data_IF_498873838697
#
_entry.id   IF_498873838697
#
_cell.length_a   1.000
_cell.length_b   1.000
_cell.length_c   1.000
_cell.angle_alpha   90.00
_cell.angle_beta   90.00
_cell.angle_gamma   90.00
#
_symmetry.space_group_name_H-M   'P 1'
#
loop_
_entity.id
_entity.type
_entity.pdbx_description
1 polymer ?
#
# COMPACT_ATOMS: atom_id res chain seq x y z
N UNK A 1 29.17 -30.07 -57.24
CA UNK A 1 30.09 -30.11 -55.67
C UNK A 1 30.73 -28.78 -55.48
N UNK A 2 30.50 -27.92 -54.42
CA UNK A 2 30.30 -26.88 -53.66
C UNK A 2 29.06 -25.65 -53.86
N UNK A 3 29.14 -25.07 -52.77
CA UNK A 3 27.69 -23.66 -52.55
C UNK A 3 25.69 -24.35 -53.01
N UNK A 4 25.41 -23.95 -51.89
CA UNK A 4 25.11 -23.10 -50.91
C UNK A 4 25.08 -24.32 -49.22
N UNK A 5 25.91 -24.50 -48.68
CA UNK A 5 25.64 -24.93 -47.10
C UNK A 5 25.28 -23.40 -45.92
N UNK A 6 24.85 -22.77 -46.87
CA UNK A 6 25.17 -21.16 -46.37
C UNK A 6 23.67 -20.54 -45.34
N UNK A 7 22.34 -21.16 -45.68
CA UNK A 7 21.49 -20.93 -45.65
C UNK A 7 20.14 -21.94 -44.29
N UNK A 8 21.17 -23.04 -44.02
CA UNK A 8 20.10 -23.59 -42.62
C UNK A 8 21.25 -23.47 -41.22
N UNK A 9 22.36 -22.30 -41.28
CA UNK A 9 23.31 -22.05 -39.95
C UNK A 9 22.56 -20.56 -39.46
N UNK A 10 22.04 -19.67 -40.14
CA UNK A 10 21.43 -18.30 -39.74
C UNK A 10 20.60 -18.11 -38.93
N UNK A 11 19.62 -19.40 -38.57
CA UNK A 11 18.84 -19.71 -38.13
C UNK A 11 18.67 -20.17 -36.34
N UNK A 12 19.88 -19.89 -36.41
CA UNK A 12 20.01 -20.47 -34.82
C UNK A 12 20.67 -18.95 -34.51
N UNK A 13 20.36 -17.82 -35.08
CA UNK A 13 20.64 -16.30 -34.28
C UNK A 13 19.64 -16.36 -32.87
N UNK A 14 19.64 -16.71 -32.12
CA UNK A 14 19.80 -15.86 -30.52
C UNK A 14 18.34 -15.42 -30.48
N UNK A 15 17.29 -16.38 -30.19
CA UNK A 15 16.32 -15.62 -30.04
C UNK A 15 16.71 -14.97 -28.35
N UNK A 16 17.71 -13.58 -28.06
CA UNK A 16 17.42 -13.18 -26.88
C UNK A 16 16.13 -12.78 -26.82
N UNK A 17 14.94 -13.15 -26.35
CA UNK A 17 14.17 -12.66 -25.87
C UNK A 17 14.77 -11.78 -24.55
N UNK A 18 15.00 -10.51 -24.75
CA UNK A 18 15.01 -9.49 -23.80
C UNK A 18 13.78 -9.65 -23.18
N UNK A 19 13.51 -10.26 -22.13
CA UNK A 19 12.82 -11.33 -20.74
C UNK A 19 13.34 -9.47 -20.06
N UNK A 20 12.63 -8.00 -20.29
CA UNK A 20 12.73 -7.10 -19.57
C UNK A 20 12.77 -7.62 -18.26
N UNK A 21 13.62 -7.94 -17.74
CA UNK A 21 13.70 -9.23 -16.57
C UNK A 21 12.66 -8.27 -15.34
N UNK A 22 11.57 -8.79 -15.05
CA UNK A 22 10.40 -7.66 -14.28
C UNK A 22 11.38 -6.62 -13.36
N UNK A 23 10.81 -5.39 -13.29
CA UNK A 23 11.55 -4.80 -12.05
C UNK A 23 10.62 -4.78 -11.09
N UNK A 24 9.70 -5.49 -11.18
CA UNK A 24 8.68 -5.44 -9.60
C UNK A 24 9.72 -6.30 -8.40
N UNK A 25 9.38 -6.02 -7.14
CA UNK A 25 9.72 -7.20 -6.45
C UNK A 25 8.70 -6.93 -5.21
N UNK A 26 8.56 -8.38 -4.48
CA UNK A 26 8.06 -8.76 -3.37
C UNK A 26 8.56 -9.07 -2.56
N UNK A 27 7.53 -9.59 -1.28
CA UNK A 27 8.20 -10.05 -0.20
C UNK A 27 6.29 -10.83 0.52
N UNK A 28 6.94 -12.00 1.08
CA UNK A 28 5.72 -12.76 1.63
C UNK A 28 6.93 -12.83 3.55
N UNK A 29 5.56 -12.28 4.43
CA UNK A 29 5.97 -12.64 5.55
C UNK A 29 5.23 -12.64 6.83
N UNK A 30 5.43 -13.65 7.10
CA UNK A 30 4.37 -14.18 8.55
C UNK A 30 3.93 -13.13 9.57
N UNK A 31 2.99 -12.59 9.41
CA UNK A 31 2.22 -11.27 9.84
C UNK A 31 2.32 -11.33 11.38
N UNK A 32 3.11 -12.25 11.95
CA UNK A 32 2.74 -12.36 14.11
C UNK A 32 4.23 -11.86 14.34
N UNK A 33 5.33 -12.77 13.71
CA UNK A 33 6.67 -12.31 13.85
C UNK A 33 7.58 -11.84 12.74
N UNK A 34 7.14 -11.29 11.55
CA UNK A 34 8.03 -10.24 10.57
C UNK A 34 8.67 -11.47 10.04
N UNK A 35 8.68 -12.58 10.17
CA UNK A 35 9.70 -13.90 9.64
C UNK A 35 9.12 -13.73 7.97
N UNK A 36 10.31 -13.58 7.07
CA UNK A 36 10.63 -13.63 5.73
C UNK A 36 10.12 -15.35 5.33
N UNK A 37 8.73 -15.54 4.28
CA UNK A 37 8.36 -16.67 3.87
C UNK A 37 8.72 -16.81 2.76
N UNK A 38 8.57 -15.58 1.59
CA UNK A 38 8.82 -16.10 0.09
C UNK A 38 9.16 -14.98 -0.01
N UNK A 39 10.62 -14.40 -1.10
CA UNK A 39 11.00 -13.04 -1.30
C UNK A 39 11.69 -13.59 -2.25
N UNK A 40 11.14 -11.91 -2.99
CA UNK A 40 12.45 -11.37 -4.80
C UNK A 40 12.30 -10.24 -4.70
N UNK A 41 13.77 -9.71 -4.63
CA UNK A 41 15.07 -8.50 -4.30
C UNK A 41 13.49 -7.41 -3.69
N UNK A 42 13.27 -8.14 -2.25
CA UNK A 42 12.47 -7.81 -1.52
C UNK A 42 13.04 -6.35 -1.09
N UNK A 43 14.35 -6.15 -0.43
CA UNK A 43 14.95 -5.12 -0.73
C UNK A 43 15.36 -4.15 -1.19
N UNK A 44 14.75 -4.22 -2.93
CA UNK A 44 15.33 -2.91 -3.54
C UNK A 44 14.08 -2.00 -3.62
N UNK A 45 14.70 -0.54 -3.76
CA UNK A 45 13.93 0.73 -3.54
C UNK A 45 13.05 0.89 -4.84
N UNK A 46 11.43 1.03 -4.40
CA UNK A 46 10.92 1.95 -5.21
C UNK A 46 9.91 2.69 -4.97
N UNK A 47 9.21 3.76 -5.72
CA UNK A 47 8.44 4.39 -4.96
C UNK A 47 7.22 3.85 -4.73
N UNK A 48 6.33 3.64 -3.46
CA UNK A 48 5.37 2.98 -2.76
C UNK A 48 4.45 3.60 -2.99
N UNK A 49 4.00 4.84 -4.11
CA UNK A 49 2.70 5.36 -4.10
C UNK A 49 1.72 5.02 -2.80
N UNK A 50 0.73 5.15 -2.87
CA UNK A 50 -0.32 5.32 -2.10
C UNK A 50 -0.22 3.82 -0.99
N UNK A 51 0.69 3.14 -0.67
CA UNK A 51 1.08 2.46 0.19
C UNK A 51 1.53 3.22 1.00
N UNK A 52 2.02 4.71 1.16
CA UNK A 52 2.62 5.37 1.83
C UNK A 52 1.49 5.68 3.47
N UNK A 53 0.16 5.72 2.69
CA UNK A 53 -1.23 5.69 3.67
C UNK A 53 -1.27 4.85 4.69
N UNK A 54 -0.65 3.68 4.48
CA UNK A 54 -0.43 2.58 5.52
C UNK A 54 0.00 3.08 6.89
N UNK A 55 1.41 3.60 6.78
CA UNK A 55 1.96 4.88 7.76
C UNK A 55 1.38 5.67 8.00
N UNK A 56 0.96 6.97 7.38
CA UNK A 56 -0.08 8.02 7.89
C UNK A 56 -1.36 7.45 8.60
N UNK A 57 -1.84 6.35 8.20
CA UNK A 57 -3.02 5.63 9.32
C UNK A 57 -2.61 4.85 10.28
N UNK A 58 -1.67 4.51 10.39
CA UNK A 58 -0.90 4.30 11.19
C UNK A 58 -0.77 5.27 12.64
N UNK A 59 0.10 6.38 12.28
CA UNK A 59 0.41 7.60 13.35
C UNK A 59 -0.58 8.10 13.28
N UNK A 60 -1.93 8.60 12.25
CA UNK A 60 -3.40 9.18 12.82
C UNK A 60 -3.93 8.63 14.13
N UNK A 61 -3.77 7.41 14.24
CA UNK A 61 -4.50 6.24 14.72
C UNK A 61 -4.06 6.43 16.34
N UNK A 62 -2.47 5.75 16.06
CA UNK A 62 -1.75 6.16 17.45
C UNK A 62 -1.92 7.59 18.25
N UNK A 63 -2.54 8.73 17.57
CA UNK A 63 -2.31 10.07 18.17
C UNK A 63 -3.81 10.66 18.24
N UNK A 64 -4.85 10.53 18.12
CA UNK A 64 -6.09 10.70 18.34
C UNK A 64 -7.30 9.67 18.22
N UNK A 65 -8.64 10.08 18.94
CA UNK A 65 -9.97 9.65 18.87
C UNK A 65 -10.59 9.46 17.74
N UNK A 66 -11.29 8.38 17.38
CA UNK A 66 -11.79 8.36 16.13
C UNK A 66 -13.18 9.41 16.06
N UNK A 67 -13.39 9.79 16.67
CA UNK A 67 -14.56 10.49 16.94
C UNK A 67 -13.65 12.22 17.23
N UNK A 68 -12.83 12.63 17.19
CA UNK A 68 -12.09 14.14 17.09
C UNK A 68 -12.45 14.67 15.83
N UNK A 69 -13.18 15.73 15.60
CA UNK A 69 -13.57 15.98 14.82
C UNK A 69 -12.09 17.12 14.17
N UNK A 70 -12.14 17.08 12.78
CA UNK A 70 -11.59 18.19 11.71
C UNK A 70 -12.08 18.99 10.85
N UNK A 71 -11.56 19.67 10.80
CA UNK A 71 -12.05 20.84 10.15
C UNK A 71 -10.65 21.00 8.58
N UNK A 72 -11.52 20.74 7.46
CA UNK A 72 -10.93 20.41 6.40
C UNK A 72 -10.17 21.78 5.79
N UNK A 73 -8.88 21.71 5.32
CA UNK A 73 -8.34 23.26 4.85
C UNK A 73 -8.47 23.30 3.52
N UNK A 74 -8.02 24.78 2.79
CA UNK A 74 -7.78 24.63 1.72
C UNK A 74 -6.89 24.12 0.93
N UNK A 75 -5.91 23.46 1.62
CA UNK A 75 -4.52 22.77 1.30
C UNK A 75 -4.97 21.80 0.75
N UNK A 76 -5.89 21.10 1.96
CA UNK A 76 -6.37 19.77 1.53
C UNK A 76 -7.33 19.22 0.25
N UNK A 77 -7.88 20.65 -0.04
CA UNK A 77 -9.07 20.23 -1.12
C UNK A 77 -8.07 20.43 -2.57
N UNK A 78 -7.26 21.50 -2.70
CA UNK A 78 -6.14 21.26 -3.84
C UNK A 78 -5.53 19.89 -4.13
N UNK A 79 -5.28 19.18 -3.16
CA UNK A 79 -4.26 17.86 -3.66
C UNK A 79 -4.78 17.09 -4.73
N UNK A 80 -4.13 16.87 -5.95
CA UNK A 80 -4.29 16.03 -7.11
C UNK A 80 -4.41 14.53 -6.58
N UNK A 81 -4.91 13.94 -7.49
CA UNK A 81 -5.21 11.97 -7.55
C UNK A 81 -6.55 11.78 -7.20
N UNK A 82 -6.32 11.07 -6.21
CA UNK A 82 -7.37 10.34 -5.58
C UNK A 82 -7.85 11.14 -4.77
N UNK A 83 -9.59 10.76 -4.29
CA UNK A 83 -10.24 12.46 -3.54
C UNK A 83 -10.71 11.75 -3.28
N UNK A 84 -11.49 12.44 -1.79
CA UNK A 84 -13.21 11.97 -1.30
C UNK A 84 -13.98 12.90 -1.79
N UNK A 85 -13.56 13.93 -2.14
CA UNK A 85 -14.04 15.17 -2.63
C UNK A 85 -14.19 16.18 -1.48
N UNK A 86 -13.66 16.30 -0.58
CA UNK A 86 -13.32 17.36 0.54
C UNK A 86 -13.97 18.58 0.07
N UNK A 87 -14.78 19.44 0.97
CA UNK A 87 -14.54 21.00 1.09
C UNK A 87 -14.36 21.80 1.61
N UNK A 88 -13.72 22.97 1.55
CA UNK A 88 -12.82 23.83 2.78
C UNK A 88 -13.94 23.99 3.42
N UNK A 89 -13.47 23.79 4.94
CA UNK A 89 -14.45 24.42 6.11
C UNK A 89 -15.72 23.55 6.68
N UNK A 90 -15.65 21.91 5.71
CA UNK A 90 -16.24 21.07 6.12
C UNK A 90 -15.73 20.57 7.29
N UNK A 91 -16.33 20.04 7.97
CA UNK A 91 -16.05 18.95 9.43
C UNK A 91 -16.31 17.46 9.21
N UNK A 92 -15.19 17.14 9.52
CA UNK A 92 -15.17 15.18 9.53
C UNK A 92 -14.47 14.86 10.85
N UNK A 93 -14.89 13.29 11.19
CA UNK A 93 -14.63 13.22 11.93
C UNK A 93 -13.01 12.26 11.63
N UNK A 94 -11.97 12.06 12.99
CA UNK A 94 -10.81 11.04 11.99
C UNK A 94 -11.18 9.48 11.49
N UNK A 95 -12.65 9.23 11.66
CA UNK A 95 -13.17 7.59 11.64
C UNK A 95 -13.48 8.15 9.97
N UNK A 96 -14.74 8.98 9.47
CA UNK A 96 -14.30 9.11 8.34
C UNK A 96 -13.53 9.47 7.58
N UNK A 97 -12.72 10.24 7.98
CA UNK A 97 -10.98 10.44 7.08
C UNK A 97 -10.29 9.53 6.92
N UNK A 98 -10.16 8.30 7.85
CA UNK A 98 -9.28 7.69 7.85
C UNK A 98 -9.76 6.51 7.12
N UNK A 99 -11.47 5.83 6.63
CA UNK A 99 -11.87 5.29 6.01
C UNK A 99 -11.51 5.99 4.69
N UNK A 100 -12.19 7.50 4.40
CA UNK A 100 -11.90 7.75 2.81
C UNK A 100 -10.26 7.65 2.47
N UNK A 101 -9.41 7.80 3.67
CA UNK A 101 -8.12 7.92 2.89
C UNK A 101 -7.48 6.01 2.87
N UNK A 102 -8.31 5.26 3.50
CA UNK A 102 -7.52 3.62 3.36
C UNK A 102 -8.72 3.00 1.90
N UNK A 103 -9.93 3.45 2.18
CA UNK A 103 -10.95 2.32 1.02
C UNK A 103 -10.70 3.19 -0.09
N UNK A 104 -10.54 4.94 -0.08
CA UNK A 104 -10.37 5.48 -1.60
C UNK A 104 -9.40 6.02 -1.94
N UNK A 105 -8.73 6.07 -0.99
CA UNK A 105 -6.98 6.25 -1.25
C UNK A 105 -7.14 8.16 -1.32
N UNK A 106 -7.94 8.48 -0.47
CA UNK A 106 -8.32 10.10 -0.74
C UNK A 106 -7.10 11.15 -0.24
N UNK A 107 -6.66 11.66 -1.20
CA UNK A 107 -5.11 12.78 -0.68
C UNK A 107 -5.28 13.97 -0.26
N UNK A 108 -6.81 14.13 -0.23
CA UNK A 108 -7.24 15.27 0.34
C UNK A 108 -7.29 14.76 1.55
N UNK A 109 -8.24 13.84 2.07
CA UNK A 109 -8.39 13.01 3.64
C UNK A 109 -6.71 12.84 4.22
N UNK A 110 -5.54 12.61 3.99
CA UNK A 110 -4.38 12.46 4.21
C UNK A 110 -3.32 13.89 4.65
N UNK A 111 -4.18 14.34 3.93
CA UNK A 111 -3.27 16.12 4.03
C UNK A 111 -4.32 17.00 5.18
N UNK A 112 -5.69 16.53 5.22
CA UNK A 112 -6.42 17.50 6.60
C UNK A 112 -5.93 16.61 7.84
N UNK A 113 -5.67 15.12 7.65
CA UNK A 113 -5.59 14.19 8.70
C UNK A 113 -3.85 14.36 9.15
N UNK A 114 -3.74 14.66 8.07
CA UNK A 114 -1.76 14.86 8.65
C UNK A 114 -1.61 16.56 9.13
N UNK A 115 -2.24 17.70 8.77
CA UNK A 115 -2.52 18.86 9.27
C UNK A 115 -3.16 18.51 10.80
N UNK A 116 -4.06 17.91 11.02
CA UNK A 116 -4.57 17.58 12.28
C UNK A 116 -3.54 17.47 13.37
N UNK A 117 -3.03 16.61 13.04
CA UNK A 117 -2.49 15.55 13.76
C UNK A 117 -1.05 16.48 14.31
N UNK A 118 -0.33 17.31 13.55
CA UNK A 118 1.49 17.79 13.33
C UNK A 118 0.85 19.79 12.91
N UNK A 119 -0.19 19.74 12.86
CA UNK A 119 -0.23 20.87 12.61
C UNK A 119 0.50 21.64 10.98
N UNK A 120 1.16 20.34 10.43
CA UNK A 120 1.00 20.81 8.96
C UNK A 120 1.70 19.49 8.25
N UNK A 121 1.36 19.35 6.93
CA UNK A 121 1.94 18.22 6.10
C UNK A 121 3.50 18.27 6.88
N UNK A 122 4.59 18.92 6.30
CA UNK A 122 5.96 19.00 6.60
C UNK A 122 6.14 18.51 8.21
N UNK A 123 5.31 18.69 9.06
CA UNK A 123 5.76 18.34 10.00
C UNK A 123 5.51 16.87 10.96
N UNK A 124 4.15 16.65 9.89
CA UNK A 124 3.49 14.91 9.78
C UNK A 124 4.78 14.18 9.07
N UNK A 125 5.24 15.11 8.39
CA UNK A 125 6.59 13.73 7.33
C UNK A 125 7.92 13.81 8.06
N UNK A 126 7.62 14.91 8.91
CA UNK A 126 9.37 14.43 9.99
C UNK A 126 8.80 13.29 10.69
N UNK A 127 7.64 13.62 11.28
CA UNK A 127 7.41 12.43 12.04
C UNK A 127 6.94 11.06 11.91
N UNK A 128 6.34 10.68 10.75
CA UNK A 128 6.57 9.76 9.65
C UNK A 128 7.95 8.65 9.85
N UNK A 129 9.10 9.59 9.10
CA UNK A 129 10.55 9.57 9.20
C UNK A 129 11.01 9.19 10.53
N UNK A 130 10.77 10.31 11.11
CA UNK A 130 11.25 9.54 12.70
C UNK A 130 11.08 8.46 13.03
N UNK A 131 9.37 7.82 12.93
CA UNK A 131 8.77 6.82 13.55
C UNK A 131 9.54 5.78 12.70
N UNK A 132 9.41 5.61 11.60
CA UNK A 132 10.42 4.37 10.69
C UNK A 132 11.82 4.09 11.49
N UNK A 133 12.69 5.27 12.32
CA UNK A 133 13.59 5.22 12.29
C UNK A 133 13.69 4.13 13.58
N UNK A 134 12.49 5.08 14.44
CA UNK A 134 12.38 3.88 15.88
C UNK A 134 12.28 2.55 15.46
N UNK A 135 11.56 2.19 14.68
CA UNK A 135 10.97 0.84 14.08
C UNK A 135 12.39 -0.26 13.24
N UNK A 136 13.43 0.62 13.38
CA UNK A 136 14.44 0.11 12.31
C UNK A 136 14.19 -0.27 10.81
N UNK A 137 13.06 0.84 10.16
CA UNK A 137 12.54 0.42 8.67
C UNK A 137 13.61 1.43 8.02
N UNK A 138 14.87 1.34 7.62
CA UNK A 138 16.11 1.70 7.21
C UNK A 138 16.14 2.11 5.66
N UNK A 139 15.18 1.64 5.15
CA UNK A 139 15.19 1.89 3.41
C UNK A 139 14.12 2.51 2.90
N UNK A 140 13.54 3.25 3.50
CA UNK A 140 12.28 3.61 3.55
C UNK A 140 12.69 5.72 3.67
N UNK A 141 12.28 6.40 2.86
CA UNK A 141 12.12 8.02 3.20
C UNK A 141 10.62 8.31 2.68
N UNK A 142 10.08 8.87 3.68
CA UNK A 142 8.94 10.03 3.05
C UNK A 142 9.00 11.26 2.98
N UNK A 143 8.70 11.88 1.64
CA UNK A 143 8.41 13.43 1.60
C UNK A 143 7.35 13.72 1.04
N UNK A 144 6.37 13.41 1.16
CA UNK A 144 4.77 13.44 1.41
C UNK A 144 4.03 12.43 2.34
N UNK A 145 2.53 12.80 2.51
CA UNK A 145 1.75 11.51 3.20
C UNK A 145 0.49 11.02 2.95
N UNK A 146 1.14 11.33 1.51
CA UNK A 146 -0.31 10.59 -0.05
C UNK A 146 0.30 9.49 -0.53
N UNK A 147 1.91 9.48 -0.81
CA UNK A 147 2.74 8.80 -1.64
C UNK A 147 2.82 9.49 -3.45
N UNK A 148 2.17 10.50 -3.55
CA UNK A 148 2.02 11.42 -4.72
C UNK A 148 3.56 11.51 -5.34
N UNK A 149 4.28 12.12 -4.32
CA UNK A 149 5.79 12.44 -4.19
C UNK A 149 6.41 11.33 -4.61
N UNK A 150 7.58 11.64 -3.71
CA UNK A 150 9.01 10.85 -4.70
C UNK A 150 9.55 9.72 -3.04
N UNK A 151 7.96 9.42 -2.41
CA UNK A 151 8.30 8.34 -1.55
C UNK A 151 8.55 7.07 -2.04
N UNK A 152 10.00 6.65 -1.51
CA UNK A 152 10.78 5.52 -1.84
C UNK A 152 10.88 4.50 -0.13
N UNK A 153 10.70 3.43 -0.88
CA UNK A 153 10.81 2.24 0.14
C UNK A 153 10.77 0.89 -0.14
N UNK A 154 10.99 -0.44 0.53
CA UNK A 154 11.39 -1.24 -0.23
C UNK A 154 9.52 -3.05 0.13
N UNK A 155 9.48 -3.33 -0.21
CA UNK A 155 8.46 -4.75 -0.52
C UNK A 155 8.93 -4.86 1.28
N UNK A 156 10.22 -5.27 1.94
CA UNK A 156 10.27 -5.97 2.82
C UNK A 156 9.84 -4.78 4.26
N UNK A 157 10.47 -3.09 3.81
CA UNK A 157 9.88 -1.86 4.59
C UNK A 157 8.55 -1.85 4.79
N UNK A 158 7.49 -1.82 3.38
CA UNK A 158 6.26 -1.82 3.13
C UNK A 158 5.62 -2.97 4.47
N UNK A 159 6.08 -3.93 4.48
CA UNK A 159 5.60 -5.73 4.68
C UNK A 159 5.84 -5.37 6.73
N UNK A 160 6.83 -4.35 6.91
CA UNK A 160 6.93 -4.11 8.41
C UNK A 160 6.36 -2.77 8.54
N UNK A 161 5.79 -2.37 7.68
CA UNK A 161 4.99 -1.34 8.52
C UNK A 161 3.26 -1.62 7.86
N UNK A 162 3.10 -2.47 7.61
CA UNK A 162 1.67 -3.12 7.11
C UNK A 162 1.86 -4.22 8.34
N UNK A 163 2.47 -5.06 8.99
CA UNK A 163 2.22 -5.39 10.15
C UNK A 163 2.28 -4.64 11.52
N UNK A 164 3.33 -3.60 11.25
CA UNK A 164 3.27 -2.93 12.99
C UNK A 164 1.94 -2.47 12.30
N UNK A 165 1.15 -1.90 11.56
CA UNK A 165 -0.24 -1.03 11.39
C UNK A 165 -1.16 -1.94 11.87
N UNK A 166 -1.30 -3.88 11.25
CA UNK A 166 -2.30 -4.24 11.57
C UNK A 166 -2.39 -4.75 13.18
N UNK A 167 -1.10 -4.44 14.41
CA UNK A 167 -1.09 -4.41 15.28
C UNK A 167 -2.32 -3.33 16.10
N UNK A 168 -2.73 -2.45 15.30
CA UNK A 168 -3.77 -1.27 15.68
C UNK A 168 -4.91 -2.12 15.54
N UNK A 169 -5.99 -2.43 16.28
CA UNK A 169 -7.37 -2.87 15.72
C UNK A 169 -8.46 -2.02 15.05
N UNK A 170 -7.97 -0.65 15.13
CA UNK A 170 -9.26 0.40 14.42
C UNK A 170 -8.06 0.56 12.87
N UNK A 171 -7.04 -0.08 13.12
CA UNK A 171 -6.26 0.09 11.52
C UNK A 171 -7.14 -1.56 10.47
N UNK A 172 -6.99 -2.18 11.52
CA UNK A 172 -7.10 -3.28 10.79
C UNK A 172 -8.81 -3.78 10.31
N UNK A 173 -9.49 -2.83 11.09
CA UNK A 173 -10.88 -3.36 11.22
C UNK A 173 -11.36 -2.30 9.73
N UNK A 174 -10.26 -1.10 9.98
CA UNK A 174 -10.96 -0.19 8.91
C UNK A 174 -10.25 -0.39 7.35
N UNK A 175 -8.88 -0.99 7.41
CA UNK A 175 -8.47 -1.40 6.29
C UNK A 175 -9.24 -2.64 5.57
N UNK A 176 -10.05 -3.52 6.68
CA UNK A 176 -9.94 -4.88 6.07
C UNK A 176 -11.86 -4.97 5.47
N UNK A 177 -12.36 -3.76 5.61
CA UNK A 177 -13.69 -2.95 5.36
C UNK A 177 -14.12 -2.89 3.87
N UNK A 178 -14.94 -3.71 3.33
CA UNK A 178 -15.10 -3.43 1.57
C UNK A 178 -16.19 -2.84 1.97
N UNK A 179 -16.55 -1.95 2.32
CA UNK A 179 -17.31 -0.80 2.19
C UNK A 179 -17.28 0.55 3.62
N UNK A 180 -17.86 1.77 3.79
CA UNK A 180 -17.95 2.26 4.50
C UNK A 180 -19.05 3.22 4.61
N UNK A 181 -20.43 3.77 5.11
CA UNK A 181 -20.87 4.52 4.76
C UNK A 181 -20.63 6.00 5.49
N UNK A 182 -19.96 7.41 5.04
CA UNK A 182 -19.51 8.34 5.64
C UNK A 182 -20.93 9.28 6.35
N UNK A 183 -20.64 9.43 7.45
CA UNK A 183 -21.42 9.83 8.27
C UNK A 183 -22.09 11.42 7.74
N UNK A 184 -21.11 12.49 7.19
CA UNK A 184 -21.67 13.66 6.39
C UNK A 184 -23.19 13.84 5.65
N UNK A 185 -22.56 13.16 4.48
CA UNK A 185 -23.79 12.69 3.29
C UNK A 185 -24.43 11.42 3.35
N UNK A 186 -23.75 10.66 3.46
CA UNK A 186 -24.30 8.93 3.38
C UNK A 186 -23.95 8.18 2.08
N UNK A 187 -22.99 8.94 1.68
CA UNK A 187 -22.24 8.49 0.46
C UNK A 187 -21.31 6.95 0.67
N UNK A 188 -21.89 5.98 0.09
CA UNK A 188 -20.70 4.40 0.43
C UNK A 188 -19.54 4.77 -0.61
N UNK A 189 -18.56 4.68 0.40
CA UNK A 189 -17.28 4.23 -0.35
C UNK A 189 -16.84 2.95 -0.01
N UNK A 190 -16.71 2.10 -1.36
CA UNK A 190 -16.56 1.13 -1.90
C UNK A 190 -15.01 1.34 -1.64
N UNK A 191 -14.47 -0.16 -0.69
CA UNK A 191 -12.83 -0.49 -1.23
C UNK A 191 -12.03 -0.63 -1.86
N UNK A 192 -11.32 0.26 -2.87
CA UNK A 192 -10.51 -0.08 -3.92
C UNK A 192 -9.84 -1.45 -3.64
N UNK A 193 -9.82 -2.29 -2.54
CA UNK A 193 -8.87 -3.36 -2.40
C UNK A 193 -9.95 -4.53 -3.05
N UNK A 194 -9.51 -5.37 -4.30
CA UNK A 194 -10.30 -6.09 -4.51
C UNK A 194 -10.14 -7.27 -4.04
N UNK A 195 -9.40 -7.67 -3.05
CA UNK A 195 -9.43 -9.35 -2.41
C UNK A 195 -10.26 -9.11 -1.13
N UNK A 196 -10.24 -8.07 -0.79
CA UNK A 196 -10.77 -7.51 0.44
C UNK A 196 -12.56 -7.37 0.25
N UNK A 197 -12.73 -7.17 -1.03
CA UNK A 197 -14.18 -7.02 -1.20
C UNK A 197 -14.87 -8.10 -1.68
N UNK A 198 -13.86 -8.72 -2.17
CA UNK A 198 -14.34 -10.24 -2.54
C UNK A 198 -13.88 -11.60 -1.48
N UNK A 199 -13.66 -11.24 -0.66
CA UNK A 199 -13.53 -12.02 0.72
C UNK A 199 -13.13 -13.15 0.21
N UNK A 200 -11.69 -12.90 -0.32
CA UNK A 200 -10.40 -13.76 -0.65
C UNK A 200 -9.53 -14.30 0.34
N UNK A 201 -10.19 -14.68 1.13
CA UNK A 201 -9.16 -14.47 2.90
C UNK A 201 -8.15 -13.31 3.28
N UNK A 202 -8.43 -12.36 2.20
CA UNK A 202 -7.97 -11.07 2.69
C UNK A 202 -8.73 -10.38 3.40
N UNK A 203 -8.07 -9.97 4.79
CA UNK A 203 -8.61 -9.06 6.05
C UNK A 203 -8.48 -8.30 5.99
N UNK A 204 -7.30 -7.19 4.91
CA UNK A 204 -6.76 -6.16 5.12
C UNK A 204 -6.17 -6.23 4.23
N UNK A 205 -6.07 -4.88 3.51
CA UNK A 205 -5.06 -4.40 2.09
C UNK A 205 -5.17 -2.81 1.88
N UNK A 206 -3.95 -2.68 1.15
CA UNK A 206 -3.80 -0.96 0.00
C UNK A 206 -3.56 -1.68 -1.18
N UNK A 207 -3.71 -0.56 -1.95
CA UNK A 207 -3.46 -0.58 -3.22
C UNK A 207 -3.05 0.75 -3.45
N UNK A 208 -1.79 0.80 -4.58
CA UNK A 208 -1.14 2.14 -4.84
C UNK A 208 -0.66 1.80 -6.08
N UNK A 209 -1.19 3.18 -7.20
CA UNK A 209 -0.41 3.36 -8.37
C UNK A 209 0.08 4.81 -8.76
N UNK A 210 0.94 4.78 -9.29
CA UNK A 210 1.30 6.59 -10.03
C UNK A 210 1.64 5.74 -11.41
N UNK A 211 2.53 6.68 -12.36
CA UNK A 211 2.68 6.62 -13.26
C UNK A 211 4.49 5.68 -13.17
N UNK A 212 4.64 6.43 -11.89
CA UNK A 212 6.46 6.69 -11.70
C UNK A 212 6.55 5.30 -11.05
N UNK A 213 5.65 4.34 -10.09
CA UNK A 213 5.53 3.57 -8.99
C UNK A 213 5.48 2.39 -9.48
N UNK A 214 4.48 2.61 -10.88
CA UNK A 214 3.71 1.30 -11.51
C UNK A 214 2.60 0.84 -10.48
N UNK A 215 2.31 -0.40 -9.98
CA UNK A 215 0.52 -1.25 -9.50
C UNK A 215 2.08 -1.47 -8.17
N UNK A 216 1.06 -0.72 -7.05
CA UNK A 216 2.23 -1.28 -5.82
C UNK A 216 0.63 -2.07 -5.10
N UNK A 217 0.91 -3.13 -4.03
CA UNK A 217 -0.32 -3.26 -3.18
C UNK A 217 0.75 -4.55 -1.93
N UNK A 218 -0.66 -4.49 -0.87
CA UNK A 218 -0.17 -4.97 0.32
C UNK A 218 -1.56 -5.70 0.55
N UNK A 219 -1.63 -7.07 0.84
CA UNK A 219 -2.48 -7.74 1.36
C UNK A 219 -2.36 -8.40 2.73
N UNK A 220 -3.10 -8.62 3.29
CA UNK A 220 -2.98 -9.58 4.74
C UNK A 220 -4.00 -10.65 4.65
N UNK A 221 -3.47 -11.82 4.62
CA UNK A 221 -4.44 -12.91 4.50
C UNK A 221 -4.82 -13.67 5.87
N UNK A 222 -5.38 -14.46 6.20
CA UNK A 222 -5.51 -15.44 7.03
C UNK A 222 -6.03 -16.66 6.70
N UNK A 223 -5.37 -17.76 6.97
CA UNK A 223 -5.32 -19.70 6.95
C UNK A 223 -6.17 -20.06 8.48
N UNK A 224 -7.03 -20.55 7.86
CA UNK A 224 -8.17 -20.74 8.67
C UNK A 224 -7.32 -22.32 8.83
N UNK A 225 -7.19 -22.95 8.24
CA UNK A 225 -6.59 -24.53 8.60
C UNK A 225 -5.10 -23.97 9.35
N UNK A 226 -4.40 -23.70 8.95
CA UNK A 226 -3.16 -23.45 9.78
C UNK A 226 -3.60 -22.24 11.28
N UNK A 227 -4.74 -21.58 11.10
CA UNK A 227 -4.77 -20.69 11.98
C UNK A 227 -3.43 -19.82 12.07
N UNK A 228 -3.23 -18.90 10.88
CA UNK A 228 -1.89 -18.40 10.77
C UNK A 228 -2.16 -17.04 9.60
N UNK A 229 -1.70 -16.29 9.86
CA UNK A 229 -1.77 -14.61 9.15
C UNK A 229 -0.29 -14.40 8.20
N UNK A 230 -0.47 -14.09 7.40
CA UNK A 230 0.82 -13.48 6.28
C UNK A 230 0.05 -11.89 5.36
N UNK A 231 1.32 -11.53 5.06
CA UNK A 231 1.26 -10.45 4.69
C UNK A 231 2.39 -10.27 2.91
N UNK A 232 1.62 -9.98 2.25
CA UNK A 232 1.56 -10.38 1.02
C UNK A 232 2.04 -9.04 0.63
N UNK A 233 3.47 -8.70 -0.62
CA UNK A 233 3.80 -7.03 -0.55
C UNK A 233 4.33 -7.66 -2.29
N UNK A 234 3.60 -6.28 -3.32
CA UNK A 234 4.06 -6.43 -4.08
C UNK A 234 4.65 -5.33 -4.68
N UNK A 235 5.89 -4.40 -5.27
CA UNK A 235 6.11 -3.13 -5.82
C UNK A 235 6.35 -3.16 -6.98
N UNK A 236 6.23 -2.11 -7.99
CA UNK A 236 5.98 -2.47 -9.76
C UNK A 236 5.55 -3.36 -10.23
N UNK A 237 4.42 -4.17 -9.66
CA UNK A 237 3.71 -5.43 -10.04
C UNK A 237 2.51 -4.95 -11.28
N UNK A 238 2.80 -5.42 -12.67
CA UNK A 238 1.32 -5.44 -13.11
C UNK A 238 0.23 -6.02 -12.78
N UNK A 239 0.65 -7.13 -12.64
CA UNK A 239 -0.30 -8.38 -12.06
C UNK A 239 -0.45 -8.87 -10.87
N UNK A 240 -0.34 -7.62 -9.89
CA UNK A 240 -0.29 -7.72 -8.63
C UNK A 240 -1.68 -8.19 -8.17
N UNK A 241 -2.51 -8.52 -8.34
CA UNK A 241 -4.25 -9.38 -7.85
C UNK A 241 -3.84 -10.96 -7.92
N UNK A 242 -3.23 -11.55 -9.19
CA UNK A 242 -2.78 -12.62 -9.34
C UNK A 242 -1.70 -12.77 -8.75
N UNK A 243 -0.62 -11.96 -8.75
CA UNK A 243 0.71 -12.84 -7.97
C UNK A 243 0.08 -12.77 -6.75
N UNK A 244 -0.59 -11.94 -5.95
CA UNK A 244 -0.86 -12.18 -4.30
C UNK A 244 -1.92 -13.16 -4.08
N UNK A 245 -2.67 -13.39 -5.33
CA UNK A 245 -3.07 -14.78 -5.20
C UNK A 245 -2.58 -15.99 -5.18
N UNK A 246 -1.61 -16.15 -5.85
CA UNK A 246 -0.53 -17.25 -6.39
C UNK A 246 0.73 -17.24 -4.70
N UNK A 247 1.07 -16.34 -4.70
CA UNK A 247 2.02 -16.15 -3.44
C UNK A 247 1.28 -16.43 -2.06
N UNK A 248 -0.16 -16.19 -1.80
CA UNK A 248 -1.24 -16.69 -1.26
C UNK A 248 -1.29 -18.11 -1.19
N UNK A 249 -1.92 -19.37 -2.34
CA UNK A 249 -1.60 -20.33 -2.49
C UNK A 249 -0.27 -21.05 -1.63
N UNK A 250 0.80 -20.79 -2.22
CA UNK A 250 2.18 -20.66 -2.37
C UNK A 250 2.38 -21.44 -0.42
N UNK A 251 1.91 -20.59 0.16
CA UNK A 251 2.11 -20.93 1.70
C UNK A 251 0.52 -21.26 2.39
N UNK A 252 -0.59 -21.21 2.04
CA UNK A 252 -1.20 -22.39 2.54
C UNK A 252 -1.21 -23.71 1.95
N UNK A 253 0.01 -24.07 1.19
CA UNK A 253 -0.02 -25.41 0.53
C UNK A 253 1.32 -25.90 1.25
N UNK A 254 1.84 -25.53 2.59
CA UNK A 254 2.85 -25.66 3.59
C UNK A 254 1.91 -26.20 4.59
#
# INVERSE_FOLDING_TARGET
MRRFYYFIVLFFIFNIYLFAQSDSSFVVIDANTNKVLIEEKSNKKHKIASLTKIWTALIVLENSNLDDEVVVSKRATLQQGSSIYLKENQIYTIKDLVHGMLLRSGNDASVALAEHIAGSEEKFVKLMNKRAKEFGIKNTKFVDVTGLGNNISTAKDVATMFELALKNSKFKDISGQSSYKNSLDGQIWKNKHKLVVENSKAFAGKTGYTKQSGRTLATAFYDEKSSKSFIVVTLNEKDDWKVHKSLAQKVFMK
#
